data_IF_480046188582
#
_entry.id   IF_480046188582
#
_cell.length_a   1.000
_cell.length_b   1.000
_cell.length_c   1.000
_cell.angle_alpha   90.00
_cell.angle_beta   90.00
_cell.angle_gamma   90.00
#
_symmetry.space_group_name_H-M   'P 1'
#
loop_
_entity.id
_entity.type
_entity.pdbx_description
1 polymer ?
#
# COMPACT_ATOMS: atom_id res chain seq x y z
N UNK A 1 -15.09 -7.43 -19.99
CA UNK A 1 -14.94 -5.61 -19.61
C UNK A 1 -14.91 -4.83 -18.13
N UNK A 2 -13.78 -4.90 -17.90
CA UNK A 2 -13.72 -4.09 -16.57
C UNK A 2 -13.20 -2.89 -17.13
N UNK A 3 -14.19 -2.09 -16.89
CA UNK A 3 -14.30 -0.39 -17.27
C UNK A 3 -13.44 0.27 -16.74
N UNK A 4 -12.44 1.05 -17.83
CA UNK A 4 -11.68 2.46 -17.01
C UNK A 4 -12.49 3.14 -16.40
N UNK A 5 -12.76 2.96 -15.23
CA UNK A 5 -12.79 4.37 -14.19
C UNK A 5 -11.56 4.77 -14.18
N UNK A 6 -11.33 6.30 -14.98
CA UNK A 6 -10.30 6.91 -14.73
C UNK A 6 -10.06 7.73 -13.63
N UNK A 7 -9.77 7.42 -12.29
CA UNK A 7 -8.96 7.56 -11.32
C UNK A 7 -8.65 9.40 -11.12
N UNK A 8 -9.84 9.95 -10.80
CA UNK A 8 -9.15 11.38 -11.00
C UNK A 8 -7.62 11.68 -9.78
N UNK A 9 -7.09 12.58 -10.46
CA UNK A 9 -5.54 13.03 -9.74
C UNK A 9 -5.26 12.88 -8.19
N UNK A 10 -4.36 11.83 -7.67
CA UNK A 10 -3.99 12.11 -6.23
C UNK A 10 -3.51 12.83 -5.72
N UNK A 11 -3.32 14.33 -6.45
CA UNK A 11 -2.47 15.35 -5.95
C UNK A 11 -3.17 16.97 -5.90
N UNK A 12 -4.31 17.01 -6.13
CA UNK A 12 -4.86 18.22 -5.45
C UNK A 12 -5.61 18.93 -4.20
N UNK A 13 -4.73 19.27 -3.40
CA UNK A 13 -4.63 20.31 -2.00
C UNK A 13 -3.53 20.19 -1.97
N UNK A 14 -3.21 21.81 -2.64
CA UNK A 14 -2.03 22.61 -2.09
C UNK A 14 -1.69 22.94 -0.61
N UNK A 15 -1.56 22.36 0.29
CA UNK A 15 -1.10 22.50 1.56
C UNK A 15 -1.42 21.34 2.58
N UNK A 16 -1.89 20.54 2.33
CA UNK A 16 -2.28 19.55 3.81
C UNK A 16 -3.06 18.32 3.17
N UNK A 17 -3.34 16.96 4.50
CA UNK A 17 -3.91 16.03 4.05
C UNK A 17 -5.35 16.23 4.04
N UNK A 18 -5.88 15.57 2.66
CA UNK A 18 -7.19 15.17 2.45
C UNK A 18 -7.92 14.74 3.72
N UNK A 19 -9.19 15.07 4.07
CA UNK A 19 -9.99 13.75 4.71
C UNK A 19 -9.96 12.65 4.74
N UNK A 20 -10.00 12.40 3.38
CA UNK A 20 -9.65 10.96 2.93
C UNK A 20 -8.08 10.13 3.42
N UNK A 21 -6.87 11.65 3.79
CA UNK A 21 -6.23 10.62 3.84
C UNK A 21 -5.79 10.66 5.41
N UNK A 22 -6.73 11.41 6.35
CA UNK A 22 -7.10 11.61 7.69
C UNK A 22 -7.46 10.23 7.68
N UNK A 23 -8.57 10.19 7.22
CA UNK A 23 -9.53 8.53 6.96
C UNK A 23 -8.56 7.31 7.12
N UNK A 24 -7.89 7.64 6.24
CA UNK A 24 -7.07 6.35 5.57
C UNK A 24 -6.01 6.01 7.28
N UNK A 25 -5.40 7.30 7.63
CA UNK A 25 -4.52 7.09 8.48
C UNK A 25 -5.18 6.33 10.13
N UNK A 26 -6.13 6.72 10.05
CA UNK A 26 -7.38 6.28 11.05
C UNK A 26 -7.78 5.45 11.09
N UNK A 27 -8.02 4.40 9.81
CA UNK A 27 -8.53 3.26 9.51
C UNK A 27 -7.43 2.22 9.89
N UNK A 28 -5.59 2.80 9.32
CA UNK A 28 -4.25 2.05 9.95
C UNK A 28 -4.19 1.80 11.15
N UNK A 29 -4.73 2.44 11.93
CA UNK A 29 -4.75 2.24 13.44
C UNK A 29 -5.89 1.07 13.71
N UNK A 30 -7.00 0.69 13.27
CA UNK A 30 -7.79 -0.10 13.75
C UNK A 30 -6.91 -1.63 13.39
N UNK A 31 -7.67 -2.21 14.97
CA UNK A 31 -6.79 -3.76 14.69
C UNK A 31 -7.91 -4.48 13.78
N UNK A 32 -7.94 -5.33 12.64
CA UNK A 32 -8.25 -6.13 12.10
C UNK A 32 -7.74 -7.79 12.98
N UNK A 33 -8.58 -8.60 13.22
CA UNK A 33 -8.36 -9.84 13.13
C UNK A 33 -8.31 -10.92 12.09
N UNK A 34 -8.67 -10.49 10.28
CA UNK A 34 -8.43 -11.34 9.80
C UNK A 34 -8.09 -10.98 8.33
N UNK A 35 -7.15 -10.79 7.44
CA UNK A 35 -7.10 -9.97 5.96
C UNK A 35 -8.24 -9.81 5.32
N UNK A 36 -9.13 -10.74 5.06
CA UNK A 36 -10.29 -10.58 5.10
C UNK A 36 -11.75 -9.59 5.48
N UNK A 37 -11.43 -9.11 6.71
CA UNK A 37 -11.99 -8.07 7.37
C UNK A 37 -11.62 -7.08 6.44
N UNK A 38 -10.37 -6.91 6.90
CA UNK A 38 -9.80 -5.18 6.36
C UNK A 38 -10.14 -4.97 4.70
N UNK A 39 -10.24 -6.14 4.18
CA UNK A 39 -10.77 -5.49 2.42
C UNK A 39 -12.28 -5.00 2.66
N UNK A 40 -13.00 -5.92 3.30
CA UNK A 40 -14.33 -5.75 3.30
C UNK A 40 -14.67 -4.24 3.90
N UNK A 41 -14.16 -3.96 4.83
CA UNK A 41 -14.33 -3.15 5.57
C UNK A 41 -13.31 -1.69 4.65
N UNK A 42 -12.43 -1.67 4.03
CA UNK A 42 -11.81 -0.87 3.13
C UNK A 42 -12.74 -0.50 1.70
N UNK A 43 -13.35 -1.89 1.21
CA UNK A 43 -14.58 -1.44 0.57
C UNK A 43 -15.63 -0.77 0.97
N UNK A 44 -16.61 -1.18 1.94
CA UNK A 44 -17.62 -0.25 2.93
C UNK A 44 -17.03 0.77 2.95
N UNK A 45 -16.25 1.25 3.14
CA UNK A 45 -16.04 2.52 4.37
C UNK A 45 -15.04 3.60 3.40
N UNK A 46 -14.61 3.58 2.56
CA UNK A 46 -14.05 4.30 1.42
C UNK A 46 -14.92 3.50 0.13
N UNK A 47 -15.04 2.74 0.06
CA UNK A 47 -15.60 2.46 -1.29
C UNK A 47 -14.19 1.69 -2.48
N UNK A 48 -13.26 1.81 -1.94
CA UNK A 48 -11.99 1.23 -2.71
C UNK A 48 -11.95 -0.23 -2.64
N UNK A 49 -11.48 -0.66 -4.20
CA UNK A 49 -10.57 -1.89 -4.04
C UNK A 49 -9.39 -1.87 -2.86
N UNK A 50 -8.94 -3.45 -2.69
CA UNK A 50 -7.99 -3.08 -1.95
C UNK A 50 -6.84 -3.05 -2.30
N UNK A 51 -6.21 -3.05 -3.67
CA UNK A 51 -5.14 -2.83 -4.50
C UNK A 51 -5.04 -1.34 -4.55
N UNK A 52 -5.90 -0.65 -5.15
CA UNK A 52 -5.94 1.02 -4.88
C UNK A 52 -5.75 1.55 -3.52
N UNK A 53 -6.55 1.13 -2.40
CA UNK A 53 -6.64 1.55 -1.45
C UNK A 53 -4.69 1.11 -0.43
N UNK A 54 -4.40 0.41 -1.27
CA UNK A 54 -2.51 -0.08 -0.89
C UNK A 54 -1.73 1.19 -1.64
N UNK A 55 -2.25 1.54 -2.74
CA UNK A 55 -1.66 2.10 -3.56
C UNK A 55 -1.42 3.68 -3.46
N UNK A 56 -3.03 3.95 -2.62
CA UNK A 56 -2.59 5.49 -2.27
C UNK A 56 -1.59 5.30 -0.73
N UNK A 57 -2.20 4.39 0.00
CA UNK A 57 -1.80 4.19 1.70
C UNK A 57 -0.05 4.05 1.22
N UNK A 58 0.80 4.14 0.10
CA UNK A 58 2.25 4.01 -0.27
C UNK A 58 2.27 5.41 -0.50
N UNK A 59 1.71 6.18 -1.73
CA UNK A 59 2.04 7.50 -1.61
C UNK A 59 2.41 8.40 -0.26
N UNK A 60 1.07 8.01 0.49
CA UNK A 60 0.79 9.38 1.63
C UNK A 60 1.42 8.83 2.48
N UNK A 61 1.84 7.30 3.00
CA UNK A 61 3.12 7.12 3.85
C UNK A 61 4.56 7.44 3.68
N UNK A 62 4.69 8.16 2.55
CA UNK A 62 5.73 8.40 1.88
C UNK A 62 6.00 10.39 1.77
N UNK A 63 4.89 10.70 2.48
CA UNK A 63 4.68 12.20 2.39
C UNK A 63 4.96 12.86 3.79
N UNK A 64 5.55 13.94 3.54
CA UNK A 64 6.44 14.49 5.07
C UNK A 64 4.95 15.32 6.10
N UNK A 65 3.81 15.33 5.12
CA UNK A 65 2.64 15.71 6.04
C UNK A 65 2.05 14.35 6.65
N UNK A 66 1.94 13.36 6.47
CA UNK A 66 1.77 12.11 7.00
C UNK A 66 2.32 12.16 8.06
N UNK A 67 3.64 12.01 8.01
CA UNK A 67 4.93 11.95 9.03
C UNK A 67 4.64 12.92 10.62
N UNK A 68 4.00 14.50 9.85
CA UNK A 68 4.21 15.38 10.68
C UNK A 68 2.94 14.99 11.62
N UNK A 69 1.20 14.80 11.19
CA UNK A 69 0.60 14.27 11.60
C UNK A 69 0.70 12.81 12.30
N UNK A 70 1.38 11.82 12.16
CA UNK A 70 1.61 10.42 12.82
C UNK A 70 2.71 9.82 12.30
N UNK A 71 3.75 10.38 13.23
CA UNK A 71 5.09 9.90 13.15
C UNK A 71 5.03 8.55 13.12
N UNK A 72 4.61 7.97 14.36
CA UNK A 72 4.75 6.37 15.08
C UNK A 72 4.28 5.38 13.94
N UNK A 73 2.63 5.59 13.35
CA UNK A 73 2.09 5.05 12.19
C UNK A 73 2.49 4.58 11.20
N UNK A 74 3.41 6.38 10.96
CA UNK A 74 3.75 6.07 9.38
C UNK A 74 5.17 5.55 9.22
N UNK A 75 6.20 5.71 10.33
CA UNK A 75 7.38 4.63 10.12
C UNK A 75 7.35 3.21 10.12
N UNK A 76 6.16 2.62 11.29
CA UNK A 76 5.35 1.70 11.49
C UNK A 76 5.18 0.84 10.15
N UNK A 77 3.87 1.88 9.41
CA UNK A 77 3.83 1.17 7.81
C UNK A 77 4.98 1.23 6.81
N UNK A 78 6.01 2.44 7.20
CA UNK A 78 7.13 1.83 6.07
C UNK A 78 7.65 0.88 6.24
N UNK A 79 8.32 0.93 7.53
CA UNK A 79 9.03 -0.68 7.93
C UNK A 79 8.44 -2.06 7.48
N UNK A 80 7.13 -2.04 7.70
CA UNK A 80 6.17 -3.30 6.83
C UNK A 80 6.19 -3.01 5.47
N UNK A 81 6.22 -2.71 5.04
CA UNK A 81 6.21 -2.03 3.44
C UNK A 81 8.21 -2.71 2.90
N UNK A 82 8.73 -2.10 3.32
CA UNK A 82 10.11 -2.76 3.64
C UNK A 82 10.36 -3.53 3.90
N UNK A 83 9.58 -4.63 4.83
CA UNK A 83 9.91 -5.91 5.16
C UNK A 83 9.37 -7.24 4.24
N UNK A 84 8.27 -6.73 3.46
CA UNK A 84 7.38 -7.01 2.84
C UNK A 84 8.21 -7.35 1.59
N UNK A 85 8.50 -6.19 0.93
CA UNK A 85 9.65 -5.96 -0.17
C UNK A 85 10.78 -7.11 -0.40
N UNK A 86 11.50 -6.99 1.02
CA UNK A 86 12.91 -7.86 1.29
C UNK A 86 12.40 -9.51 1.09
N UNK A 87 11.32 -9.72 1.99
CA UNK A 87 10.68 -11.41 1.56
C UNK A 87 10.34 -11.64 0.02
N UNK A 88 10.08 -10.66 -0.96
CA UNK A 88 9.64 -10.98 -1.97
C UNK A 88 11.60 -11.22 -2.78
N UNK A 89 12.14 -10.20 -2.53
CA UNK A 89 13.68 -10.41 -2.99
C UNK A 89 14.47 -11.87 -2.35
N UNK A 90 13.98 -11.92 -1.22
CA UNK A 90 14.94 -12.89 -0.96
C UNK A 90 14.20 -14.56 -1.27
N UNK A 91 13.44 -14.55 -1.63
CA UNK A 91 12.40 -15.73 -2.72
C UNK A 91 12.85 -15.57 -4.35
N UNK A 92 13.26 -14.40 -4.55
CA UNK A 92 13.81 -14.45 -5.88
C UNK A 92 15.02 -14.77 -5.83
N UNK A 93 15.56 -14.34 -5.11
CA UNK A 93 17.63 -14.29 -5.68
C UNK A 93 18.13 -16.16 -4.72
N UNK A 94 16.59 -16.64 -4.19
CA UNK A 94 16.62 -18.11 -4.92
C UNK A 94 16.33 -18.97 -5.54
N UNK A 95 16.74 -18.64 -6.78
CA UNK A 95 16.15 -19.36 -7.75
C UNK A 95 17.66 -19.48 -8.65
N UNK A 96 18.34 -20.83 -8.46
CA UNK A 96 18.94 -21.49 -9.02
C UNK A 96 18.99 -21.90 -10.49
N UNK A 97 19.02 -21.28 -11.42
CA UNK A 97 19.90 -21.87 -12.94
C UNK A 97 19.41 -23.37 -13.35
N UNK A 98 18.33 -23.20 -14.20
CA UNK A 98 18.09 -23.96 -15.02
C UNK A 98 19.33 -23.51 -16.18
N UNK A 99 20.44 -25.24 -16.08
CA UNK A 99 21.67 -25.17 -16.63
C UNK A 99 20.83 -26.66 -17.51
N UNK A 100 20.64 -26.32 -19.18
CA UNK A 100 20.87 -27.12 -20.18
C UNK A 100 21.26 -26.57 -21.30
N UNK A 101 22.54 -26.72 -21.69
CA UNK A 101 23.22 -27.01 -23.36
C UNK A 101 22.77 -25.85 -24.25
N UNK A 102 24.28 -25.40 -25.19
CA UNK A 102 24.08 -26.26 -26.21
C UNK A 102 25.47 -26.82 -26.53
N UNK A 103 25.56 -28.19 -27.08
CA UNK A 103 26.61 -28.55 -27.56
C UNK A 103 26.46 -28.18 -29.09
N UNK A 104 27.72 -28.15 -29.66
CA UNK A 104 27.77 -28.29 -31.47
C UNK A 104 28.33 -29.70 -31.53
#
# INVERSE_FOLDING_TARGET
MVDGARDPDPADSPGGLTDRDLGILSFERRWFTHAGAKEQAIRSEFGLSSARYYQLLGVLIDSPLALAHDPMLVKRLQRMRAARAQARERRTVRAPEHRTSPAP
#
